data_IF_643915245894
#
_entry.id   IF_643915245894
#
_cell.length_a   1.000
_cell.length_b   1.000
_cell.length_c   1.000
_cell.angle_alpha   90.00
_cell.angle_beta   90.00
_cell.angle_gamma   90.00
#
_symmetry.space_group_name_H-M   'P 1'
#
loop_
_entity.id
_entity.type
_entity.pdbx_description
1 polymer ?
#
# COMPACT_ATOMS: atom_id res chain seq x y z
N UNK A 1 13.53 -18.15 2.72
CA UNK A 1 12.66 -18.16 2.38
C UNK A 1 11.95 -16.74 2.39
N UNK A 2 10.96 -17.05 0.91
CA UNK A 2 10.22 -15.76 0.68
C UNK A 2 8.89 -15.07 1.33
N UNK A 3 8.61 -14.42 2.16
CA UNK A 3 7.59 -14.45 3.37
C UNK A 3 6.85 -12.87 2.87
N UNK A 4 6.32 -12.18 1.65
CA UNK A 4 5.56 -11.28 1.57
C UNK A 4 4.58 -11.16 2.46
N UNK A 5 3.90 -12.10 2.63
CA UNK A 5 2.66 -11.78 3.70
C UNK A 5 3.22 -11.17 5.27
N UNK A 6 4.66 -10.87 5.31
CA UNK A 6 4.90 -10.16 6.40
C UNK A 6 5.12 -8.71 6.03
N UNK A 7 5.04 -8.32 4.95
CA UNK A 7 5.51 -6.91 4.96
C UNK A 7 4.31 -6.07 4.52
N UNK A 8 4.20 -5.18 5.28
CA UNK A 8 2.84 -4.48 4.78
C UNK A 8 3.06 -3.34 3.89
N UNK A 9 3.74 -3.31 3.00
CA UNK A 9 3.92 -2.84 2.04
C UNK A 9 3.12 -3.48 0.94
N UNK A 10 3.43 -4.71 1.04
CA UNK A 10 2.38 -5.28 -0.15
C UNK A 10 0.70 -4.96 0.16
N UNK A 11 0.53 -4.61 1.53
CA UNK A 11 -0.44 -3.60 1.57
C UNK A 11 -1.26 -2.34 0.56
N UNK A 12 -0.05 -1.76 0.57
CA UNK A 12 0.15 -0.53 -0.18
C UNK A 12 -0.09 -0.52 -1.78
N UNK A 13 0.65 -1.90 -2.18
CA UNK A 13 0.45 -2.09 -3.91
C UNK A 13 -0.90 -2.79 -3.90
N UNK A 14 -1.70 -3.72 -3.12
CA UNK A 14 -2.82 -4.56 -3.29
C UNK A 14 -3.89 -2.97 -3.54
N UNK A 15 -3.79 -1.81 -2.57
CA UNK A 15 -4.78 -0.79 -2.76
C UNK A 15 -4.32 0.08 -3.54
N UNK A 16 -3.45 0.04 -4.66
CA UNK A 16 -2.88 0.66 -5.77
C UNK A 16 -3.51 0.26 -7.10
N UNK A 17 -3.32 -1.06 -6.66
CA UNK A 17 -3.63 -1.93 -7.75
C UNK A 17 -5.28 -1.94 -7.76
N UNK A 18 -6.19 -2.68 -7.11
CA UNK A 18 -7.81 -3.04 -6.89
C UNK A 18 -8.51 -1.67 -6.83
N UNK A 19 -7.54 -0.73 -6.12
CA UNK A 19 -8.44 0.63 -6.20
C UNK A 19 -8.32 1.41 -7.24
N UNK A 20 -6.87 2.30 -7.49
CA UNK A 20 -6.90 3.42 -8.43
C UNK A 20 -6.41 2.60 -10.12
N UNK A 21 -5.80 1.64 -10.19
CA UNK A 21 -5.25 1.51 -11.56
C UNK A 21 -6.64 0.25 -12.51
N UNK A 22 -6.79 -0.82 -11.23
CA UNK A 22 -7.59 -1.52 -12.77
C UNK A 22 -9.06 -0.76 -13.08
N UNK A 23 -9.59 -0.02 -12.77
CA UNK A 23 -10.63 0.57 -13.32
C UNK A 23 -10.14 1.32 -14.57
N UNK A 24 -9.41 1.49 -15.13
CA UNK A 24 -8.64 1.85 -16.54
C UNK A 24 -7.62 1.10 -17.12
N UNK A 25 -7.92 0.90 -18.60
CA UNK A 25 -6.52 0.54 -19.12
C UNK A 25 -5.04 1.14 -19.07
N UNK A 26 -3.87 0.79 -18.56
CA UNK A 26 -2.71 1.38 -18.83
C UNK A 26 -2.60 1.53 -20.29
N UNK A 27 -2.27 2.71 -20.69
CA UNK A 27 -2.09 3.61 -21.84
C UNK A 27 -0.22 3.02 -22.28
N UNK A 28 0.41 3.40 -21.48
CA UNK A 28 1.88 3.13 -21.55
C UNK A 28 2.74 3.54 -20.20
N UNK A 29 3.80 3.13 -20.84
CA UNK A 29 4.81 3.23 -18.80
C UNK A 29 4.88 4.69 -18.21
N UNK A 30 4.60 5.98 -19.08
CA UNK A 30 4.69 7.00 -18.89
C UNK A 30 2.85 7.40 -18.11
N UNK A 31 2.28 6.75 -18.78
CA UNK A 31 0.70 6.82 -18.06
C UNK A 31 0.16 5.88 -16.70
N UNK A 32 1.16 4.42 -16.86
CA UNK A 32 1.49 4.21 -15.47
C UNK A 32 1.97 4.61 -14.42
N UNK A 33 3.21 4.91 -14.25
CA UNK A 33 3.99 5.84 -13.45
C UNK A 33 3.51 7.12 -13.17
N UNK A 34 2.74 7.50 -14.02
CA UNK A 34 1.71 8.67 -13.69
C UNK A 34 0.25 8.71 -12.61
N UNK A 35 0.01 7.65 -12.85
CA UNK A 35 -1.42 6.91 -12.22
C UNK A 35 -0.53 6.50 -10.48
N UNK A 36 0.15 5.65 -10.53
CA UNK A 36 1.39 5.23 -9.54
C UNK A 36 1.27 6.02 -8.43
N UNK A 37 2.04 7.16 -8.78
CA UNK A 37 2.04 8.46 -7.93
C UNK A 37 1.06 9.23 -7.81
N UNK A 38 0.23 9.20 -8.53
CA UNK A 38 -1.33 9.73 -8.00
C UNK A 38 -1.97 8.86 -6.88
N UNK A 39 -1.68 7.84 -7.26
CA UNK A 39 -2.19 6.68 -6.10
C UNK A 39 -1.55 6.73 -4.57
N UNK A 40 -0.18 6.94 -5.01
CA UNK A 40 0.36 7.16 -3.92
C UNK A 40 0.20 8.77 -3.03
N UNK A 41 0.18 9.22 -3.70
CA UNK A 41 0.24 10.62 -3.31
C UNK A 41 -1.34 11.11 -2.44
N UNK A 42 -2.39 10.16 -2.96
CA UNK A 42 -3.94 9.71 -2.09
C UNK A 42 -3.35 9.15 -1.41
N UNK A 43 -3.02 8.35 -1.29
CA UNK A 43 -2.95 7.28 -0.49
C UNK A 43 -1.94 7.61 1.32
N UNK A 44 -1.22 8.47 0.74
CA UNK A 44 -0.57 8.77 1.83
C UNK A 44 -1.53 10.25 2.53
N UNK A 45 -2.04 10.37 1.99
CA UNK A 45 -2.66 11.54 2.30
C UNK A 45 -4.19 10.46 3.75
N UNK A 46 -4.84 9.83 4.05
CA UNK A 46 -5.14 8.79 4.44
C UNK A 46 -4.62 8.02 5.38
N UNK A 47 -3.95 8.62 6.55
CA UNK A 47 -2.40 8.08 7.47
C UNK A 47 -3.27 6.54 8.15
N UNK A 48 -4.47 7.02 8.62
CA UNK A 48 -5.31 5.61 9.18
C UNK A 48 -5.54 4.35 8.69
N UNK A 49 -5.79 4.57 7.38
CA UNK A 49 -5.98 3.77 5.70
C UNK A 49 -4.13 2.93 6.11
N UNK A 50 -3.35 3.91 5.91
CA UNK A 50 -1.63 3.70 6.04
C UNK A 50 -1.58 2.76 6.97
N UNK A 51 -1.91 3.03 8.62
CA UNK A 51 -1.73 2.72 9.73
C UNK A 51 -2.56 1.32 9.76
N UNK A 52 -3.72 0.61 8.84
CA UNK A 52 -4.45 -0.47 9.31
C UNK A 52 -3.52 -1.45 8.24
N UNK A 53 -2.56 -0.86 7.73
CA UNK A 53 -2.12 -1.81 7.04
C UNK A 53 -0.59 -2.71 8.05
N UNK A 54 -0.81 -2.37 8.98
CA UNK A 54 0.19 -1.89 9.85
C UNK A 54 -0.01 -3.38 11.55
N UNK A 55 -1.88 -3.18 11.37
CA UNK A 55 -2.65 -3.60 11.78
C UNK A 55 -3.40 -5.24 11.53
N UNK A 56 -2.98 -5.68 10.61
CA UNK A 56 -3.50 -6.66 10.20
C UNK A 56 -2.81 -8.42 11.04
N UNK A 57 -2.82 -9.53 10.74
CA UNK A 57 -2.57 -10.52 11.82
C UNK A 57 -1.42 -10.20 11.40
N UNK A 58 -0.66 -10.65 10.13
CA UNK A 58 0.47 -11.39 9.87
C UNK A 58 1.75 -9.95 9.86
N UNK A 59 0.96 -8.53 10.10
CA UNK A 59 2.13 -7.39 10.04
C UNK A 59 1.71 -6.79 11.06
N UNK A 60 1.46 -6.97 12.07
CA UNK A 60 1.04 -6.39 13.48
C UNK A 60 2.38 -6.56 14.10
N UNK A 61 3.66 -7.30 13.75
CA UNK A 61 4.75 -7.31 14.26
C UNK A 61 5.29 -5.86 13.98
N UNK A 62 4.99 -4.77 12.81
CA UNK A 62 5.52 -3.74 12.88
C UNK A 62 5.10 -2.68 12.80
N UNK A 63 3.75 -2.81 13.86
CA UNK A 63 3.29 -1.70 14.37
C UNK A 63 3.63 -0.64 14.89
N UNK A 64 4.22 0.72 14.26
CA UNK A 64 5.13 1.66 15.14
C UNK A 64 4.41 2.30 16.65
N UNK A 65 2.47 1.71 16.80
CA UNK A 65 2.21 2.32 18.03
C UNK A 65 2.24 1.18 19.09
N UNK A 66 2.68 -0.20 18.97
CA UNK A 66 3.40 -1.24 19.84
C UNK A 66 4.54 -1.11 19.86
N UNK A 67 5.39 -0.48 19.23
CA UNK A 67 6.69 -0.12 20.02
C UNK A 67 6.71 -0.17 21.43
N UNK A 68 7.26 -0.72 22.52
CA UNK A 68 7.81 0.38 23.81
C UNK A 68 8.66 1.15 23.53
N UNK A 69 8.65 2.51 23.94
CA UNK A 69 9.86 3.61 24.20
C UNK A 69 11.09 2.79 24.98
#
# INVERSE_FOLDING_TARGET
PHSPELNPDEQVWNEIKNNHLEKEPIKNRADFRARVYSALEKLKEFKERVKSFFRLPDTQYANPEETPA
#
